data_IF_580213907416
#
_entry.id   IF_580213907416
#
_cell.length_a   1.000
_cell.length_b   1.000
_cell.length_c   1.000
_cell.angle_alpha   90.00
_cell.angle_beta   90.00
_cell.angle_gamma   90.00
#
_symmetry.space_group_name_H-M   'P 1'
#
loop_
_entity.id
_entity.type
_entity.pdbx_description
1 polymer ?
#
# COMPACT_ATOMS: atom_id res chain seq x y z
N UNK A 1 -14.12 45.01 -16.08
CA UNK A 1 -13.12 45.45 -15.32
C UNK A 1 -13.78 45.68 -13.86
N UNK A 2 -13.39 45.11 -12.65
CA UNK A 2 -12.83 45.17 -11.08
C UNK A 2 -14.47 44.56 -10.95
N UNK A 3 -14.66 43.18 -10.26
CA UNK A 3 -13.58 42.38 -9.29
C UNK A 3 -12.83 43.40 -8.37
N UNK A 4 -13.53 44.30 -7.22
CA UNK A 4 -12.48 44.34 -6.39
C UNK A 4 -13.46 45.05 -4.73
N UNK A 5 -14.46 45.15 -4.76
CA UNK A 5 -15.84 45.87 -3.87
C UNK A 5 -16.58 44.64 -2.88
N UNK A 6 -16.32 43.24 -2.87
CA UNK A 6 -16.77 42.50 -2.19
C UNK A 6 -16.05 42.16 -0.94
N UNK A 7 -15.12 42.53 -0.12
CA UNK A 7 -14.86 42.87 0.80
C UNK A 7 -14.86 43.36 1.64
N UNK A 8 -16.01 44.03 2.20
CA UNK A 8 -16.58 44.63 2.89
C UNK A 8 -17.62 44.41 3.89
N UNK A 9 -17.94 43.36 3.96
CA UNK A 9 -19.30 42.55 4.71
C UNK A 9 -19.20 41.67 5.61
N UNK A 10 -17.68 41.30 5.88
CA UNK A 10 -17.63 40.14 6.68
C UNK A 10 -17.21 40.29 8.24
N UNK A 11 -16.95 41.56 8.26
CA UNK A 11 -16.34 42.11 9.89
C UNK A 11 -17.42 42.25 10.73
N UNK A 12 -19.14 42.05 10.43
CA UNK A 12 -19.51 42.22 12.07
C UNK A 12 -20.51 40.86 12.40
N UNK A 13 -20.04 39.34 11.88
CA UNK A 13 -20.44 38.15 12.57
C UNK A 13 -20.00 37.70 13.58
N UNK A 14 -18.91 38.94 14.62
CA UNK A 14 -18.17 38.12 16.13
C UNK A 14 -18.81 39.16 17.41
N UNK A 15 -20.10 38.36 17.41
CA UNK A 15 -20.71 38.40 19.23
C UNK A 15 -21.50 37.25 19.06
N UNK A 16 -21.68 36.02 19.06
CA UNK A 16 -22.08 34.92 19.95
C UNK A 16 -22.02 33.99 19.64
N UNK A 17 -21.60 33.27 20.72
CA UNK A 17 -21.15 31.59 20.91
C UNK A 17 -20.20 31.05 21.04
N UNK A 18 -19.62 30.55 22.50
CA UNK A 18 -18.59 29.84 22.27
C UNK A 18 -18.39 28.34 21.88
N UNK A 19 -17.38 27.92 21.68
CA UNK A 19 -16.75 26.31 21.67
C UNK A 19 -17.31 25.56 20.67
N UNK A 20 -16.23 25.65 19.75
CA UNK A 20 -15.60 24.11 19.27
C UNK A 20 -14.57 24.73 18.97
N UNK A 21 -13.75 24.04 19.99
CA UNK A 21 -12.07 23.96 19.77
C UNK A 21 -11.65 22.92 19.06
N UNK A 22 -10.37 22.90 18.55
CA UNK A 22 -9.43 21.84 17.82
C UNK A 22 -10.06 20.78 16.78
N UNK A 23 -9.78 20.41 15.72
CA UNK A 23 -8.54 20.11 14.58
C UNK A 23 -7.44 20.50 13.67
N UNK A 24 -7.01 21.38 13.02
CA UNK A 24 -5.57 21.15 12.89
C UNK A 24 -5.51 19.69 12.44
N UNK A 25 -4.83 20.09 10.69
CA UNK A 25 -3.97 19.34 10.60
C UNK A 25 -4.38 18.36 8.82
N UNK A 26 -4.06 19.11 8.14
CA UNK A 26 -3.47 18.63 6.86
C UNK A 26 -2.38 18.06 7.26
N UNK A 27 -2.24 16.73 7.43
CA UNK A 27 -1.30 15.58 7.68
C UNK A 27 -1.69 14.50 8.31
N UNK A 28 -1.42 13.24 7.58
CA UNK A 28 -1.71 11.75 7.69
C UNK A 28 -3.03 11.15 7.13
N UNK A 29 -4.19 11.60 6.25
CA UNK A 29 -4.56 10.77 5.81
C UNK A 29 -4.56 9.87 4.68
N UNK A 30 -3.03 10.55 3.67
CA UNK A 30 -2.32 9.83 3.01
C UNK A 30 -1.55 8.58 2.81
N UNK A 31 -1.43 8.41 5.02
CA UNK A 31 -0.45 7.57 5.32
C UNK A 31 -0.75 5.95 6.13
N UNK A 32 -2.37 6.65 6.57
CA UNK A 32 -3.46 5.57 7.44
C UNK A 32 -4.44 4.97 6.39
N UNK A 33 -4.50 5.38 5.07
CA UNK A 33 -5.37 4.74 4.04
C UNK A 33 -4.86 3.44 3.81
N UNK A 34 -3.94 3.01 3.67
CA UNK A 34 -3.12 1.78 2.72
C UNK A 34 -3.02 0.46 4.28
N UNK A 35 -3.76 0.93 5.05
CA UNK A 35 -3.66 -0.16 6.39
C UNK A 35 -4.28 0.14 7.45
N UNK A 36 -5.31 0.60 7.06
CA UNK A 36 -6.73 0.18 7.77
C UNK A 36 -7.80 -0.46 7.40
N UNK A 37 -7.68 -0.97 6.18
CA UNK A 37 -8.18 -1.83 5.26
C UNK A 37 -8.78 -3.24 5.69
N UNK A 38 -8.48 -3.49 6.62
CA UNK A 38 -8.54 -4.90 7.37
C UNK A 38 -10.20 -5.67 7.52
N UNK A 39 -11.09 -4.64 7.36
CA UNK A 39 -12.42 -5.09 7.75
C UNK A 39 -13.16 -4.67 6.01
N UNK A 40 -13.65 -6.07 5.90
CA UNK A 40 -14.82 -5.73 4.96
C UNK A 40 -14.48 -5.17 3.39
N UNK A 41 -13.40 -5.57 2.84
CA UNK A 41 -13.65 -4.90 1.01
C UNK A 41 -14.31 -5.48 0.49
N UNK A 42 -15.40 -4.47 0.43
CA UNK A 42 -16.01 -5.16 -0.92
C UNK A 42 -15.48 -5.43 -2.72
N UNK A 43 -16.00 -6.29 -3.13
CA UNK A 43 -15.10 -6.35 -4.12
C UNK A 43 -14.74 -4.76 -5.05
N UNK A 44 -16.01 -3.95 -5.10
CA UNK A 44 -15.25 -2.73 -5.65
C UNK A 44 -14.53 -2.27 -5.05
N UNK A 45 -14.44 -1.79 -3.39
CA UNK A 45 -13.18 -1.37 -3.11
C UNK A 45 -12.05 -2.42 -3.48
N UNK A 46 -11.68 -3.53 -3.78
CA UNK A 46 -10.46 -3.89 -4.11
C UNK A 46 -10.48 -3.54 -5.68
N UNK A 47 -11.06 -4.08 -6.24
CA UNK A 47 -10.77 -3.32 -7.92
C UNK A 47 -10.00 -1.66 -7.93
N UNK A 48 -10.78 -0.98 -6.68
CA UNK A 48 -10.63 0.53 -7.03
C UNK A 48 -9.17 0.42 -6.23
N UNK A 49 -8.70 0.10 -5.35
CA UNK A 49 -7.53 -0.47 -5.43
C UNK A 49 -6.14 -0.92 -6.03
N UNK A 50 -6.28 -1.86 -6.72
CA UNK A 50 -5.76 -2.37 -7.47
C UNK A 50 -5.16 -1.72 -8.61
N UNK A 51 -6.61 -0.49 -9.30
CA UNK A 51 -6.46 0.36 -9.96
C UNK A 51 -5.87 1.60 -9.69
N UNK A 52 -5.34 1.92 -8.22
CA UNK A 52 -4.59 2.73 -7.84
C UNK A 52 -3.19 2.25 -7.37
N UNK A 53 -2.81 1.45 -7.60
CA UNK A 53 -1.32 0.68 -7.84
C UNK A 53 -0.95 0.71 -9.05
N UNK A 54 -1.38 0.59 -10.16
CA UNK A 54 -1.55 0.38 -11.14
C UNK A 54 -1.69 1.98 -11.36
N UNK A 55 -1.97 2.61 -11.31
CA UNK A 55 -1.77 3.91 -11.53
C UNK A 55 -0.30 4.34 -10.67
N UNK A 56 -0.03 4.06 -9.70
CA UNK A 56 0.79 4.22 -8.59
C UNK A 56 2.50 3.97 -9.97
N UNK A 57 2.15 2.58 -10.42
CA UNK A 57 3.38 1.75 -10.66
C UNK A 57 3.60 2.42 -12.62
N UNK A 58 2.86 3.19 -12.95
CA UNK A 58 2.44 4.12 -14.16
C UNK A 58 3.67 5.33 -14.08
N UNK A 59 3.60 5.70 -12.61
CA UNK A 59 4.50 6.98 -12.04
C UNK A 59 5.68 6.29 -12.29
N UNK A 60 5.89 5.25 -11.28
CA UNK A 60 7.12 4.78 -10.61
C UNK A 60 6.64 3.29 -10.58
N UNK A 61 7.37 2.73 -12.02
CA UNK A 61 7.49 0.85 -12.18
C UNK A 61 8.87 0.27 -11.65
N UNK A 62 9.38 1.14 -10.60
CA UNK A 62 10.53 0.10 -9.86
C UNK A 62 10.26 0.16 -8.56
N UNK A 63 9.59 0.80 -8.09
CA UNK A 63 9.26 0.56 -6.75
C UNK A 63 8.65 -1.22 -6.40
N UNK A 64 9.35 -1.54 -5.71
CA UNK A 64 8.98 -3.06 -4.86
C UNK A 64 8.02 -3.11 -4.15
N UNK A 65 7.81 -1.86 -3.10
CA UNK A 65 7.11 -1.74 -2.27
C UNK A 65 5.66 -1.80 -2.95
N UNK A 66 5.24 -0.70 -4.31
CA UNK A 66 4.00 -0.44 -4.82
C UNK A 66 3.28 -2.55 -5.28
N UNK A 67 4.69 -2.96 -6.28
CA UNK A 67 3.91 -4.44 -6.19
C UNK A 67 3.60 -5.12 -5.40
N UNK A 68 4.56 -5.00 -3.77
CA UNK A 68 3.48 -5.85 -2.51
C UNK A 68 2.35 -5.76 -2.56
N UNK A 69 2.60 -3.93 -2.12
CA UNK A 69 1.01 -3.52 -2.22
C UNK A 69 -0.06 -4.12 -2.89
N UNK A 70 -0.16 -3.65 -4.53
CA UNK A 70 -0.98 -4.59 -5.27
C UNK A 70 -0.70 -5.96 -5.15
N UNK A 71 0.05 -6.86 -5.12
CA UNK A 71 0.11 -8.28 -4.80
C UNK A 71 -1.00 -8.43 -3.45
N UNK A 72 -0.74 -7.85 -2.24
CA UNK A 72 -1.87 -7.81 -1.24
C UNK A 72 -3.37 -7.70 -1.90
N UNK A 73 -3.47 -6.98 -2.49
CA UNK A 73 -5.01 -6.49 -2.95
C UNK A 73 -5.15 -7.65 -3.89
N UNK A 74 -4.80 -8.33 -4.77
CA UNK A 74 -4.79 -9.19 -5.46
C UNK A 74 -5.22 -10.69 -4.95
N UNK A 75 -4.05 -11.01 -4.04
CA UNK A 75 -4.17 -12.50 -3.12
C UNK A 75 -5.53 -12.21 -2.02
N UNK A 76 -6.18 -10.74 -1.83
CA UNK A 76 -7.69 -10.51 -1.01
C UNK A 76 -8.33 -11.21 -1.67
N UNK A 77 -8.49 -10.66 -2.70
CA UNK A 77 -9.39 -10.50 -4.25
C UNK A 77 -9.02 -12.25 -4.79
N UNK A 78 -8.68 -13.18 -4.42
CA UNK A 78 -8.67 -14.69 -4.33
C UNK A 78 -7.40 -14.88 -5.80
N UNK A 79 -7.03 -13.43 -6.52
CA UNK A 79 -5.91 -13.65 -7.93
C UNK A 79 -4.55 -14.24 -7.38
N UNK A 80 -4.72 -15.38 -7.02
CA UNK A 80 -3.34 -15.82 -6.39
C UNK A 80 -1.91 -15.79 -7.50
N UNK A 81 -2.71 -15.60 -8.66
CA UNK A 81 -1.66 -15.90 -9.66
C UNK A 81 -1.14 -14.52 -10.14
N UNK A 82 -2.23 -13.69 -10.06
CA UNK A 82 -1.71 -12.03 -10.29
C UNK A 82 -1.26 -12.01 -8.88
N UNK A 83 -1.14 -11.87 -8.23
CA UNK A 83 -0.58 -11.82 -6.81
C UNK A 83 1.07 -12.53 -6.91
N UNK A 84 1.10 -13.39 -7.60
CA UNK A 84 2.64 -14.12 -7.42
C UNK A 84 3.37 -13.29 -9.00
N UNK A 85 2.44 -12.72 -9.80
CA UNK A 85 3.04 -11.81 -10.94
C UNK A 85 3.82 -10.99 -10.86
N UNK A 86 3.30 -10.26 -9.50
CA UNK A 86 3.32 -8.80 -8.95
C UNK A 86 4.68 -9.29 -8.00
N UNK A 87 4.46 -9.85 -7.41
CA UNK A 87 5.47 -10.15 -6.37
C UNK A 87 6.88 -11.12 -6.84
N UNK A 88 6.39 -11.59 -7.74
CA UNK A 88 7.78 -11.70 -8.76
C UNK A 88 8.66 -10.61 -9.12
N UNK A 89 7.83 -9.30 -9.95
CA UNK A 89 8.27 -8.55 -10.56
C UNK A 89 9.14 -7.80 -9.42
N UNK A 90 8.41 -7.61 -7.71
CA UNK A 90 9.02 -6.94 -6.68
C UNK A 90 10.21 -7.65 -6.07
N UNK A 91 10.07 -9.17 -6.08
CA UNK A 91 11.76 -10.08 -6.21
C UNK A 91 12.32 -9.46 -7.32
N UNK A 92 12.52 -8.98 -7.96
CA UNK A 92 13.19 -8.94 -9.37
C UNK A 92 13.78 -7.34 -9.21
N UNK A 93 13.21 -6.23 -8.52
CA UNK A 93 13.60 -4.95 -8.31
C UNK A 93 14.12 -5.24 -6.72
N UNK A 94 13.88 -5.94 -5.89
CA UNK A 94 14.46 -6.28 -4.37
C UNK A 94 14.74 -7.71 -4.56
N UNK A 95 16.05 -8.07 -4.46
CA UNK A 95 16.43 -9.10 -4.17
C UNK A 95 16.41 -9.58 -2.74
N UNK A 96 16.42 -8.57 -1.87
CA UNK A 96 16.90 -8.43 -0.66
C UNK A 96 15.63 -8.67 0.27
N UNK A 97 14.57 -8.13 -0.14
CA UNK A 97 13.35 -8.40 0.22
C UNK A 97 12.81 -9.48 0.94
N UNK A 98 12.94 -9.89 1.89
CA UNK A 98 12.23 -10.99 3.04
C UNK A 98 10.89 -10.87 2.84
N UNK A 99 10.30 -9.78 2.99
CA UNK A 99 8.61 -9.40 2.98
C UNK A 99 8.18 -9.99 1.37
N UNK A 100 8.78 -9.75 0.50
CA UNK A 100 8.53 -9.84 -1.25
C UNK A 100 8.42 -12.03 -1.13
N UNK A 101 9.30 -11.97 -1.05
CA UNK A 101 9.46 -13.54 -1.02
C UNK A 101 8.70 -14.21 0.77
N UNK A 102 8.22 -14.08 1.25
CA UNK A 102 7.23 -14.70 2.27
C UNK A 102 5.95 -14.21 1.45
N UNK A 103 5.68 -13.35 1.20
CA UNK A 103 3.91 -12.67 0.61
C UNK A 103 4.06 -13.86 -0.79
N UNK A 104 5.19 -14.00 -1.36
CA UNK A 104 5.06 -15.15 -2.48
C UNK A 104 4.88 -16.14 -2.37
N UNK A 105 5.89 -16.52 -1.00
CA UNK A 105 5.80 -18.31 -0.70
C UNK A 105 4.10 -18.35 -0.34
N UNK A 106 3.34 -18.08 0.43
CA UNK A 106 2.05 -17.44 0.52
C UNK A 106 1.08 -17.64 -0.43
N UNK A 107 1.25 -16.63 -1.38
CA UNK A 107 0.27 -17.27 -2.61
C UNK A 107 0.94 -18.05 -3.91
N UNK A 108 1.59 -18.50 -3.45
CA UNK A 108 2.08 -20.17 -4.13
C UNK A 108 1.64 -21.30 -3.73
N UNK A 109 1.41 -21.08 -2.21
CA UNK A 109 0.58 -21.82 -1.19
C UNK A 109 -0.46 -22.21 -1.79
N UNK A 110 -1.36 -21.25 -1.75
CA UNK A 110 -2.97 -21.01 -2.42
C UNK A 110 -3.17 -21.53 -3.36
N UNK A 111 -2.15 -21.05 -4.68
CA UNK A 111 -2.00 -21.71 -6.03
C UNK A 111 -1.70 -23.58 -5.96
N UNK A 112 -1.18 -23.58 -4.91
CA UNK A 112 -1.11 -25.17 -4.70
C UNK A 112 0.26 -25.47 -5.35
N UNK A 113 1.68 -24.64 -5.50
CA UNK A 113 2.90 -24.55 -5.81
C UNK A 113 3.50 -24.45 -4.57
N UNK A 114 3.46 -25.66 -4.27
CA UNK A 114 4.13 -25.88 -2.96
C UNK A 114 5.71 -26.34 -2.66
N UNK A 115 6.05 -26.79 -3.86
CA UNK A 115 7.60 -26.59 -3.79
C UNK A 115 8.19 -25.10 -4.01
N UNK A 116 7.39 -24.49 -4.96
CA UNK A 116 8.44 -22.95 -5.23
C UNK A 116 7.84 -22.09 -3.61
N UNK A 117 6.86 -22.27 -3.10
CA UNK A 117 6.58 -21.79 -1.90
C UNK A 117 8.06 -21.88 -0.62
N UNK A 118 7.97 -22.91 -0.83
CA UNK A 118 8.99 -23.48 0.15
C UNK A 118 10.65 -23.29 -0.35
N UNK A 119 10.72 -22.67 -1.88
CA UNK A 119 12.02 -22.46 -2.46
C UNK A 119 11.99 -20.97 -1.70
N UNK A 120 10.87 -20.32 -1.65
CA UNK A 120 10.55 -18.48 -1.32
C UNK A 120 10.84 -18.59 0.12
N UNK A 121 10.42 -19.74 1.06
CA UNK A 121 10.66 -19.45 2.23
C UNK A 121 12.13 -19.46 2.53
N UNK A 122 12.91 -20.29 1.92
CA UNK A 122 14.33 -20.64 2.06
C UNK A 122 14.30 -19.31 1.80
N UNK A 123 14.62 -18.69 0.78
CA UNK A 123 14.87 -17.75 0.56
C UNK A 123 15.24 -16.42 1.43
N UNK A 124 14.24 -16.00 1.89
CA UNK A 124 13.48 -15.54 3.14
C UNK A 124 14.25 -15.81 4.50
N UNK A 125 14.22 -16.48 5.09
CA UNK A 125 14.97 -17.22 6.18
C UNK A 125 16.58 -16.94 6.02
N UNK A 126 17.31 -17.17 4.50
CA UNK A 126 18.17 -16.74 4.25
C UNK A 126 18.91 -15.21 4.36
N UNK A 127 17.86 -14.47 4.01
CA UNK A 127 18.08 -12.99 3.43
C UNK A 127 17.87 -12.39 5.15
N UNK A 128 16.96 -12.74 6.05
CA UNK A 128 16.85 -12.75 7.20
C UNK A 128 17.79 -13.10 8.20
N UNK A 129 18.62 -13.75 8.45
CA UNK A 129 19.61 -14.42 8.95
C UNK A 129 20.94 -13.76 8.32
N UNK A 130 20.94 -13.64 7.25
CA UNK A 130 22.08 -12.48 6.49
C UNK A 130 22.14 -11.26 7.33
N UNK A 131 20.78 -10.50 6.88
CA UNK A 131 20.82 -9.31 7.66
C UNK A 131 20.89 -9.19 9.42
N UNK A 132 20.79 -10.40 10.20
CA UNK A 132 20.62 -10.43 11.48
C UNK A 132 22.35 -10.70 12.06
N UNK A 133 23.02 -11.41 11.18
CA UNK A 133 24.05 -12.31 11.71
C UNK A 133 25.58 -12.15 10.55
N UNK A 134 25.52 -10.84 10.09
CA UNK A 134 25.79 -10.51 8.61
C UNK A 134 27.75 -10.16 9.56
N UNK A 135 28.55 -11.22 9.53
CA UNK A 135 30.40 -11.36 9.41
C UNK A 135 30.73 -10.65 7.82
N UNK A 136 31.20 -9.77 7.76
CA UNK A 136 31.51 -9.78 6.11
C UNK A 136 32.54 -10.53 5.63
#
# INVERSE_FOLDING_TARGET
MKKALRILSISFIALMGMTVSACDNVSDESKNSVLSTGAKIGTGALDGSIAEFSKALKLDSTSAKVYVGRAAVKYTAGDNKGAITDLTKAVELDPKSATAYSARATAKFFEGDIPGGVADVISAGKIMVFSSFGRE
#
